data_IF_886132476045
#
_entry.id   IF_886132476045
#
_cell.length_a   1.000
_cell.length_b   1.000
_cell.length_c   1.000
_cell.angle_alpha   90.00
_cell.angle_beta   90.00
_cell.angle_gamma   90.00
#
_symmetry.space_group_name_H-M   'P 1'
#
loop_
_entity.id
_entity.type
_entity.pdbx_description
1 polymer ?
#
# COMPACT_ATOMS: atom_id res chain seq x y z
N UNK A 1 -32.19 8.78 37.32
CA UNK A 1 -30.48 9.54 37.04
C UNK A 1 -29.50 8.67 36.53
N UNK A 2 -29.26 7.57 36.05
CA UNK A 2 -28.66 7.11 35.17
C UNK A 2 -28.72 7.10 33.99
N UNK A 3 -30.03 7.21 33.52
CA UNK A 3 -30.27 7.70 32.07
C UNK A 3 -29.95 9.34 31.94
N UNK A 4 -30.52 10.15 32.41
CA UNK A 4 -29.76 11.27 32.11
C UNK A 4 -28.11 11.28 32.72
N UNK A 5 -27.66 10.68 32.79
CA UNK A 5 -25.81 10.74 33.67
C UNK A 5 -25.51 10.08 32.25
N UNK A 6 -25.89 8.86 31.81
CA UNK A 6 -25.58 8.75 30.30
C UNK A 6 -25.49 9.40 28.81
N UNK A 7 -26.90 10.40 29.31
CA UNK A 7 -27.24 11.40 28.19
C UNK A 7 -26.32 12.34 28.08
N UNK A 8 -25.80 13.11 29.44
CA UNK A 8 -25.28 13.82 29.42
C UNK A 8 -22.99 13.45 29.29
N UNK A 9 -23.04 12.07 29.81
CA UNK A 9 -21.94 11.67 29.44
C UNK A 9 -21.23 11.41 27.44
N UNK A 10 -22.61 11.14 27.14
CA UNK A 10 -22.91 10.93 25.48
C UNK A 10 -22.26 12.42 25.01
N UNK A 11 -23.11 13.40 25.40
CA UNK A 11 -22.91 14.75 24.94
C UNK A 11 -21.57 15.84 25.12
N UNK A 12 -20.81 15.16 26.24
CA UNK A 12 -19.42 15.36 26.54
C UNK A 12 -18.49 14.87 26.29
N UNK A 13 -18.63 13.23 25.47
CA UNK A 13 -17.37 12.82 25.37
C UNK A 13 -18.28 11.86 23.90
N UNK A 14 -18.80 12.61 23.31
CA UNK A 14 -19.46 12.17 21.98
C UNK A 14 -18.28 11.87 20.89
N UNK A 15 -17.27 13.14 20.87
CA UNK A 15 -16.23 13.41 20.31
C UNK A 15 -15.54 12.51 20.22
N UNK A 16 -15.02 12.26 21.45
CA UNK A 16 -14.37 11.28 21.49
C UNK A 16 -14.87 9.76 21.21
N UNK A 17 -15.75 9.20 21.02
CA UNK A 17 -16.99 8.04 20.67
C UNK A 17 -16.54 8.35 19.43
N UNK A 18 -16.51 9.05 18.81
CA UNK A 18 -16.88 9.49 17.28
C UNK A 18 -15.57 9.39 16.67
N UNK A 19 -14.47 9.90 17.40
CA UNK A 19 -13.20 9.85 17.07
C UNK A 19 -12.74 8.68 16.83
N UNK A 20 -12.88 7.58 18.04
CA UNK A 20 -12.43 6.17 18.09
C UNK A 20 -13.32 5.50 16.83
N UNK A 21 -14.70 5.30 16.81
CA UNK A 21 -15.23 5.05 15.71
C UNK A 21 -15.11 5.12 14.36
N UNK A 22 -14.22 6.51 13.69
CA UNK A 22 -13.62 6.96 12.92
C UNK A 22 -12.40 6.01 12.77
N UNK A 23 -11.61 6.27 13.73
CA UNK A 23 -10.28 5.26 13.21
C UNK A 23 -10.05 4.01 13.18
N UNK A 24 -11.47 3.73 13.87
CA UNK A 24 -11.68 1.57 13.43
C UNK A 24 -11.82 1.78 12.46
N UNK A 25 -12.85 2.74 12.13
CA UNK A 25 -13.32 2.35 10.35
C UNK A 25 -12.46 3.02 9.13
N UNK A 26 -11.61 4.02 9.76
CA UNK A 26 -10.55 4.25 8.73
C UNK A 26 -9.57 3.24 8.77
N UNK A 27 -9.49 2.26 9.59
CA UNK A 27 -8.76 1.28 9.99
C UNK A 27 -8.57 -0.18 9.01
N UNK A 28 -10.16 -0.48 9.23
CA UNK A 28 -10.73 -1.57 8.29
C UNK A 28 -10.46 -0.76 7.11
N UNK A 29 -10.81 0.58 6.47
CA UNK A 29 -11.17 0.78 5.08
C UNK A 29 -10.03 0.67 4.77
N UNK A 30 -8.80 1.55 5.55
CA UNK A 30 -7.28 1.06 5.07
C UNK A 30 -6.73 -0.17 4.45
N UNK A 31 -6.69 -1.03 5.83
CA UNK A 31 -6.40 -2.41 5.41
C UNK A 31 -7.26 -3.28 4.29
N UNK A 32 -8.57 -2.79 4.28
CA UNK A 32 -9.63 -3.41 2.73
C UNK A 32 -8.97 -2.82 1.80
N UNK A 33 -8.45 -1.69 1.15
CA UNK A 33 -8.44 -1.17 0.34
C UNK A 33 -7.07 -1.01 -0.15
N UNK A 34 -5.93 -1.27 1.13
CA UNK A 34 -4.77 -1.66 0.31
C UNK A 34 -4.56 -3.01 -0.13
N UNK A 35 -5.37 -4.43 0.65
CA UNK A 35 -5.54 -5.27 0.22
C UNK A 35 -6.35 -5.86 -1.66
N UNK A 36 -6.94 -4.88 -1.83
CA UNK A 36 -7.78 -5.05 -3.19
C UNK A 36 -6.89 -4.26 -3.80
N UNK A 37 -6.41 -3.15 -3.24
CA UNK A 37 -5.20 -2.50 -4.42
C UNK A 37 -3.55 -3.35 -5.09
N UNK A 38 -3.38 -4.16 -4.03
CA UNK A 38 -2.49 -5.19 -4.31
C UNK A 38 -3.32 -5.74 -4.91
N UNK A 39 -4.10 -6.78 -5.18
CA UNK A 39 -4.40 -7.51 -5.93
C UNK A 39 -5.11 -7.02 -7.03
N UNK A 40 -5.78 -5.81 -6.88
CA UNK A 40 -5.60 -5.01 -8.44
C UNK A 40 -4.18 -5.25 -9.09
N UNK A 41 -3.35 -4.36 -8.57
CA UNK A 41 -1.43 -4.43 -9.21
C UNK A 41 -1.44 -6.31 -9.76
N UNK A 42 -1.86 -7.22 -9.15
CA UNK A 42 -1.39 -8.39 -9.50
C UNK A 42 -1.83 -8.85 -10.92
N UNK A 43 -3.22 -8.95 -10.41
CA UNK A 43 -3.96 -8.86 -11.69
C UNK A 43 -3.82 -8.06 -13.20
N UNK A 44 -3.52 -6.76 -12.81
CA UNK A 44 -2.83 -6.48 -13.69
C UNK A 44 -1.29 -6.83 -14.45
N UNK A 45 -0.55 -7.39 -13.76
CA UNK A 45 0.56 -7.85 -14.32
C UNK A 45 0.26 -9.38 -14.88
N UNK A 46 -0.73 -9.88 -14.23
CA UNK A 46 -1.30 -11.48 -15.00
C UNK A 46 -1.76 -10.90 -16.72
N UNK A 47 -2.96 -9.88 -16.58
CA UNK A 47 -3.25 -9.58 -17.88
C UNK A 47 -2.25 -9.24 -18.81
N UNK A 48 -1.44 -8.51 -18.40
CA UNK A 48 0.02 -7.50 -19.08
C UNK A 48 0.67 -8.97 -19.63
N UNK A 49 0.89 -10.40 -18.97
CA UNK A 49 1.59 -11.24 -19.36
C UNK A 49 0.93 -11.97 -19.97
N UNK A 50 -0.22 -11.99 -20.21
CA UNK A 50 -1.55 -12.59 -20.73
C UNK A 50 -1.46 -12.00 -22.30
N UNK A 51 -1.27 -10.88 -22.53
CA UNK A 51 -1.23 -10.06 -23.74
C UNK A 51 -0.03 -10.05 -24.46
N UNK A 52 1.10 -10.18 -24.00
CA UNK A 52 2.36 -10.76 -24.42
C UNK A 52 2.63 -11.95 -24.87
N UNK A 53 1.19 -13.23 -24.80
CA UNK A 53 1.52 -14.27 -24.86
C UNK A 53 1.96 -15.47 -24.12
N UNK A 54 1.92 -15.45 -23.17
CA UNK A 54 2.75 -16.24 -22.10
C UNK A 54 1.79 -17.21 -21.92
N UNK A 55 2.19 -18.57 -21.43
CA UNK A 55 1.35 -19.32 -20.92
C UNK A 55 0.63 -18.92 -19.62
N UNK A 56 -0.60 -19.56 -19.35
CA UNK A 56 -1.14 -19.09 -17.81
C UNK A 56 -0.40 -19.59 -16.94
N UNK A 57 0.79 -20.80 -16.80
CA UNK A 57 1.07 -20.80 -15.58
C UNK A 57 2.69 -19.87 -15.63
N UNK A 58 3.00 -19.51 -16.67
CA UNK A 58 4.12 -18.31 -16.57
C UNK A 58 3.30 -16.71 -16.67
N UNK A 59 2.34 -16.47 -17.14
CA UNK A 59 1.47 -15.67 -16.34
C UNK A 59 1.10 -15.72 -14.56
N UNK A 60 0.70 -16.36 -14.22
CA UNK A 60 0.52 -16.76 -12.55
C UNK A 60 2.12 -16.27 -11.91
N UNK A 61 3.05 -16.98 -12.56
CA UNK A 61 4.77 -16.72 -11.91
C UNK A 61 4.82 -15.21 -12.19
N UNK A 62 4.65 -14.31 -13.12
CA UNK A 62 4.53 -12.71 -13.30
C UNK A 62 3.93 -12.09 -12.33
N UNK A 63 2.67 -12.68 -11.61
CA UNK A 63 1.81 -12.33 -11.05
C UNK A 63 1.93 -12.23 -9.55
N UNK A 64 2.74 -13.68 -9.39
CA UNK A 64 3.12 -13.76 -8.08
C UNK A 64 4.46 -12.55 -7.91
N UNK A 65 5.29 -12.48 -8.86
CA UNK A 65 6.55 -11.62 -8.99
C UNK A 65 6.08 -10.24 -8.53
N UNK A 66 4.86 -9.70 -9.39
CA UNK A 66 4.54 -8.45 -8.88
C UNK A 66 3.98 -8.25 -7.25
N UNK A 67 3.17 -9.15 -6.82
CA UNK A 67 2.94 -9.54 -5.34
C UNK A 67 4.24 -8.94 -4.45
N UNK A 68 5.11 -9.74 -5.07
CA UNK A 68 6.72 -10.08 -4.30
C UNK A 68 7.09 -8.19 -3.82
N UNK A 69 6.88 -7.70 -4.92
CA UNK A 69 7.34 -5.95 -5.56
C UNK A 69 6.46 -5.60 -5.13
N UNK A 70 4.99 -5.87 -4.69
CA UNK A 70 4.28 -4.54 -4.24
C UNK A 70 4.53 -5.05 -3.03
N UNK A 71 4.88 -5.80 -1.82
CA UNK A 71 5.26 -5.81 -0.30
C UNK A 71 6.44 -5.36 -0.34
N UNK A 72 7.31 -5.01 -1.13
CA UNK A 72 8.72 -3.92 -0.72
C UNK A 72 8.34 -2.84 -1.73
N UNK A 73 6.95 -2.26 -1.93
CA UNK A 73 6.63 -1.07 -2.52
C UNK A 73 7.19 0.16 -1.68
N UNK A 74 7.20 -0.08 -0.23
CA UNK A 74 7.80 0.74 0.57
C UNK A 74 9.21 1.04 0.52
N UNK A 75 9.57 0.01 -0.35
CA UNK A 75 11.39 0.03 -0.12
C UNK A 75 12.07 0.95 -1.69
N UNK A 76 10.87 1.28 -2.54
CA UNK A 76 11.69 1.74 -3.81
C UNK A 76 12.05 3.06 -3.42
N UNK A 77 11.34 4.15 -2.64
CA UNK A 77 11.53 5.17 -2.67
C UNK A 77 13.20 5.67 -2.16
N UNK A 78 13.68 4.70 -0.97
CA UNK A 78 15.18 4.48 -0.45
C UNK A 78 15.91 4.30 -1.48
N UNK A 79 15.59 2.86 -2.18
CA UNK A 79 16.67 2.41 -3.25
C UNK A 79 16.86 3.56 -4.46
N UNK A 80 15.61 4.59 -4.81
CA UNK A 80 15.53 5.86 -5.66
C UNK A 80 16.79 6.63 -5.43
N UNK A 81 16.21 7.18 -3.98
CA UNK A 81 17.26 7.79 -3.51
C UNK A 81 18.56 7.69 -3.30
N UNK A 82 19.27 6.28 -2.84
CA UNK A 82 20.43 5.56 -2.79
C UNK A 82 21.28 5.66 -4.47
N UNK A 83 20.40 5.41 -5.07
CA UNK A 83 20.69 5.47 -6.64
C UNK A 83 21.01 7.18 -7.14
N UNK A 84 19.95 7.85 -6.75
CA UNK A 84 20.86 8.95 -6.95
C UNK A 84 21.76 9.55 -6.51
N UNK A 85 21.98 9.37 -5.20
CA UNK A 85 23.51 9.43 -4.47
C UNK A 85 24.44 9.08 -5.15
N UNK A 86 24.13 8.01 -5.58
CA UNK A 86 25.25 7.25 -6.37
C UNK A 86 25.85 7.74 -7.52
N UNK A 87 24.69 8.52 -8.59
CA UNK A 87 24.98 8.97 -9.98
C UNK A 87 25.71 9.97 -9.25
N UNK A 88 25.26 10.83 -8.17
CA UNK A 88 26.44 11.95 -8.41
C UNK A 88 27.37 12.07 -7.05
N UNK A 89 27.85 10.98 -6.51
CA UNK A 89 28.93 10.70 -5.98
C UNK A 89 30.13 9.40 -7.19
N UNK A 90 29.49 9.09 -8.36
CA UNK A 90 30.25 8.17 -8.97
C UNK A 90 31.00 9.16 -9.93
N UNK A 91 32.49 8.81 -9.85
CA UNK A 91 33.43 9.42 -10.65
C UNK A 91 33.01 9.29 -12.05
N UNK A 92 32.84 10.62 -13.10
CA UNK A 92 33.01 10.51 -14.19
C UNK A 92 34.06 9.91 -15.00
N UNK A 93 34.35 8.78 -15.45
CA UNK A 93 34.90 8.36 -16.53
C UNK A 93 35.57 9.55 -17.08
N UNK A 94 37.26 10.19 -17.02
CA UNK A 94 38.16 11.13 -17.82
C UNK A 94 37.83 10.56 -19.09
N UNK A 95 36.96 10.89 -19.74
CA UNK A 95 37.23 10.70 -21.65
C UNK A 95 38.98 10.57 -21.38
N UNK A 96 39.58 9.66 -22.02
CA UNK A 96 40.63 9.72 -22.37
C UNK A 96 41.16 10.09 -24.34
#
# INVERSE_FOLDING_TARGET
MWIVAGLIAVVFFADEVFAIIGAVLGLIFSVGFTGLLILAIAAVGFFVAMAIGLSVGAAVLVSLGVLVFALFGWLWPYILVGVIIYLLVRDRPKTV
#
